data_IF_760809503748
#
_entry.id   IF_760809503748
#
_cell.length_a   1.000
_cell.length_b   1.000
_cell.length_c   1.000
_cell.angle_alpha   90.00
_cell.angle_beta   90.00
_cell.angle_gamma   90.00
#
_symmetry.space_group_name_H-M   'P 1'
#
loop_
_entity.id
_entity.type
_entity.pdbx_description
1 polymer ?
#
# COMPACT_ATOMS: atom_id res chain seq x y z
N UNK A 1 -6.79 -12.46 24.10
CA UNK A 1 -6.67 -10.88 23.47
C UNK A 1 -5.87 -10.90 22.42
N UNK A 2 -4.72 -10.70 23.20
CA UNK A 2 -2.97 -10.78 22.33
C UNK A 2 -3.11 -11.82 21.21
N UNK A 3 -3.80 -13.44 21.04
CA UNK A 3 -3.21 -14.17 20.40
C UNK A 3 -4.47 -13.40 19.06
N UNK A 4 -5.74 -12.99 19.23
CA UNK A 4 -6.72 -12.42 18.22
C UNK A 4 -6.23 -11.17 17.42
N UNK A 5 -5.47 -10.35 18.66
CA UNK A 5 -4.97 -8.76 17.47
C UNK A 5 -4.27 -9.27 16.75
N UNK A 6 -3.12 -10.62 16.99
CA UNK A 6 -2.48 -10.69 15.87
C UNK A 6 -2.63 -11.66 14.64
N UNK A 7 -3.42 -12.68 15.16
CA UNK A 7 -4.53 -13.21 13.96
C UNK A 7 -5.23 -11.96 13.05
N UNK A 8 -5.79 -10.80 13.57
CA UNK A 8 -6.06 -10.03 13.27
C UNK A 8 -5.06 -9.20 12.11
N UNK A 9 -4.21 -8.93 12.69
CA UNK A 9 -3.22 -8.02 12.30
C UNK A 9 -2.68 -9.24 10.59
N UNK A 10 -2.12 -10.33 10.94
CA UNK A 10 -2.15 -11.36 9.75
C UNK A 10 -2.99 -11.31 8.75
N UNK A 11 -4.26 -11.07 9.22
CA UNK A 11 -5.22 -10.39 8.15
C UNK A 11 -5.15 -10.03 7.15
N UNK A 12 -4.36 -8.61 7.91
CA UNK A 12 -4.16 -7.67 6.75
C UNK A 12 -3.14 -7.03 6.36
N UNK A 13 -1.78 -7.55 6.56
CA UNK A 13 -0.81 -7.65 5.99
C UNK A 13 0.24 -8.71 5.28
N UNK A 14 -0.24 -10.46 5.42
CA UNK A 14 -0.02 -11.22 4.74
C UNK A 14 -0.15 -11.09 3.70
N UNK A 15 0.67 -11.29 2.68
CA UNK A 15 0.84 -11.77 1.15
C UNK A 15 0.20 -9.88 0.20
N UNK A 16 0.76 -9.26 0.83
CA UNK A 16 0.76 -7.55 0.76
C UNK A 16 2.09 -6.76 0.76
N UNK A 17 2.03 -5.80 -0.26
CA UNK A 17 3.05 -5.24 -0.31
C UNK A 17 3.25 -3.81 1.07
N UNK A 18 4.41 -3.99 1.62
CA UNK A 18 4.60 -3.21 2.84
C UNK A 18 4.12 -1.39 2.29
N UNK A 19 4.88 -1.27 1.05
CA UNK A 19 4.58 0.15 0.36
C UNK A 19 3.23 0.60 0.19
N UNK A 20 2.43 -0.46 -0.28
CA UNK A 20 1.25 0.01 -0.56
C UNK A 20 0.50 -0.08 0.68
N UNK A 21 -0.06 -0.81 1.87
CA UNK A 21 -0.73 -0.67 3.08
C UNK A 21 0.16 0.84 3.98
N UNK A 22 0.85 1.20 3.42
CA UNK A 22 1.44 2.53 3.88
C UNK A 22 1.14 3.39 3.82
N UNK A 23 0.84 3.69 1.79
CA UNK A 23 0.06 4.26 1.37
C UNK A 23 -1.39 4.28 1.63
N UNK A 24 -2.01 3.48 1.93
CA UNK A 24 -3.68 3.01 1.51
C UNK A 24 -3.70 3.38 2.82
N UNK A 25 -3.11 3.21 4.39
CA UNK A 25 -3.66 3.36 5.55
C UNK A 25 -3.61 5.08 5.68
N UNK A 26 -2.55 5.83 4.87
CA UNK A 26 -2.46 6.98 4.94
C UNK A 26 -3.41 8.05 4.06
N UNK A 27 -3.48 7.70 2.45
CA UNK A 27 -4.49 8.12 2.31
C UNK A 27 -6.32 7.51 2.84
N UNK A 28 -6.38 6.83 3.63
CA UNK A 28 -7.33 6.52 4.49
C UNK A 28 -7.63 7.65 5.71
N UNK A 29 -6.27 7.78 6.48
CA UNK A 29 -6.80 8.62 7.22
C UNK A 29 -6.39 10.08 6.93
N UNK A 30 -6.28 10.58 5.79
CA UNK A 30 -5.93 11.87 5.43
C UNK A 30 -7.02 12.58 4.33
N UNK A 31 -7.26 11.41 3.39
CA UNK A 31 -8.16 11.88 2.13
C UNK A 31 -9.36 12.77 2.49
N UNK A 32 -9.74 12.02 3.72
CA UNK A 32 -11.33 12.16 4.09
C UNK A 32 -11.44 13.75 4.77
N UNK A 33 -10.34 14.05 4.97
CA UNK A 33 -10.31 15.54 5.00
C UNK A 33 -10.25 16.65 4.36
N UNK A 34 -9.59 16.12 2.78
CA UNK A 34 -9.70 17.06 1.30
C UNK A 34 -10.86 17.98 0.67
N UNK A 35 -10.71 18.95 0.78
CA UNK A 35 -11.65 20.07 0.33
C UNK A 35 -12.73 19.44 -0.46
N UNK A 36 -11.97 18.32 -1.18
CA UNK A 36 -12.74 18.43 -2.44
C UNK A 36 -12.52 16.55 -3.38
N UNK A 37 -12.63 15.89 -3.36
CA UNK A 37 -12.67 14.23 -3.73
C UNK A 37 -11.51 14.12 -5.08
N UNK A 38 -11.23 15.21 -5.87
CA UNK A 38 -10.54 15.53 -6.80
C UNK A 38 -8.96 15.37 -6.47
N UNK A 39 -8.87 15.83 -5.59
CA UNK A 39 -7.49 16.05 -4.42
C UNK A 39 -7.36 14.61 -3.99
N UNK A 40 -7.82 13.95 -3.55
CA UNK A 40 -7.85 12.49 -2.82
C UNK A 40 -7.43 11.48 -4.12
N UNK A 41 -8.17 11.72 -5.38
CA UNK A 41 -7.99 11.05 -6.80
C UNK A 41 -6.38 11.68 -6.92
N UNK A 42 -5.98 12.50 -7.07
CA UNK A 42 -4.75 12.95 -7.37
C UNK A 42 -3.67 12.21 -6.64
N UNK A 43 -3.85 12.10 -5.82
CA UNK A 43 -3.01 11.30 -4.70
C UNK A 43 -2.98 9.94 -5.03
N UNK A 44 -4.48 9.48 -5.18
CA UNK A 44 -4.14 7.60 -5.24
C UNK A 44 -4.04 7.61 -6.72
N UNK A 45 -3.91 8.72 -7.91
CA UNK A 45 -3.28 8.16 -8.96
C UNK A 45 -2.06 8.33 -8.90
N UNK A 46 -0.81 9.08 -8.50
CA UNK A 46 0.43 8.89 -8.17
C UNK A 46 0.92 7.79 -7.07
N UNK A 47 0.01 7.55 -6.34
CA UNK A 47 0.36 6.23 -5.39
C UNK A 47 0.28 5.08 -6.14
N UNK A 48 -0.65 4.45 -7.13
CA UNK A 48 -1.22 3.42 -8.17
C UNK A 48 0.01 3.43 -8.89
N UNK A 49 0.32 4.57 -9.52
CA UNK A 49 1.55 4.71 -10.44
C UNK A 49 2.95 4.58 -9.77
N UNK A 50 3.21 4.77 -8.80
CA UNK A 50 4.24 4.39 -8.05
C UNK A 50 4.55 3.03 -7.39
N UNK A 51 3.53 2.20 -6.71
CA UNK A 51 2.97 0.68 -6.80
C UNK A 51 3.13 -0.40 -7.84
N UNK A 52 2.65 0.33 -9.18
CA UNK A 52 2.76 -0.49 -10.38
C UNK A 52 3.58 -0.75 -10.97
N UNK A 53 4.98 0.34 -10.74
CA UNK A 53 6.40 -0.03 -11.44
C UNK A 53 6.97 -0.15 -10.15
N UNK A 54 6.68 -0.62 -9.39
CA UNK A 54 7.75 -1.41 -7.97
C UNK A 54 6.91 -2.33 -7.16
N UNK A 55 6.40 -3.16 -6.68
CA UNK A 55 5.93 -4.04 -6.10
C UNK A 55 4.53 -5.04 -6.87
N UNK A 56 4.06 -3.89 -8.12
CA UNK A 56 3.13 -4.60 -8.78
C UNK A 56 3.68 -5.47 -9.53
N UNK A 57 4.80 -5.58 -9.88
CA UNK A 57 5.38 -6.53 -10.93
C UNK A 57 5.69 -7.65 -10.49
N UNK A 58 5.74 -7.61 -8.98
CA UNK A 58 5.90 -8.98 -8.21
C UNK A 58 4.35 -9.33 -8.47
N UNK A 59 3.56 -8.47 -7.80
CA UNK A 59 2.11 -9.26 -7.60
C UNK A 59 1.88 -9.93 -8.71
N UNK A 60 1.20 -9.19 -10.04
CA UNK A 60 0.96 -9.88 -11.23
C UNK A 60 1.74 -11.04 -11.48
N UNK A 61 3.00 -11.02 -11.53
CA UNK A 61 4.28 -12.28 -11.45
C UNK A 61 3.68 -13.17 -10.55
N UNK A 62 3.60 -12.96 -9.09
CA UNK A 62 3.23 -14.45 -8.33
C UNK A 62 1.19 -14.88 -8.57
N UNK A 63 0.52 -13.34 -9.32
CA UNK A 63 -1.02 -14.24 -9.57
C UNK A 63 -0.56 -14.95 -10.51
N UNK A 64 0.36 -14.83 -11.79
CA UNK A 64 0.17 -16.19 -12.64
C UNK A 64 0.71 -17.29 -12.53
N UNK A 65 1.60 -17.69 -11.47
CA UNK A 65 2.52 -18.67 -11.04
C UNK A 65 1.91 -19.07 -10.14
N UNK A 66 0.46 -18.61 -9.90
CA UNK A 66 -0.06 -19.05 -8.61
C UNK A 66 0.41 -19.56 -7.24
N UNK A 67 1.88 -18.39 -6.67
CA UNK A 67 2.10 -18.51 -5.75
C UNK A 67 2.27 -17.42 -4.77
N UNK A 68 2.70 -17.56 -3.59
CA UNK A 68 2.62 -16.23 -2.63
C UNK A 68 3.37 -15.11 -3.23
N UNK A 69 3.23 -14.31 -2.87
CA UNK A 69 4.22 -12.43 -3.44
C UNK A 69 4.97 -12.57 -2.28
N UNK A 70 6.56 -12.61 -3.13
CA UNK A 70 7.36 -11.97 -2.40
C UNK A 70 7.61 -10.91 -2.17
N UNK A 71 7.17 -9.71 -1.85
CA UNK A 71 7.40 -7.93 -1.84
C UNK A 71 8.79 -7.79 -1.19
N UNK A 72 9.93 -7.19 -1.53
CA UNK A 72 10.84 -6.28 -1.39
C UNK A 72 10.95 -4.93 -0.78
N UNK A 73 9.48 -4.31 -1.34
CA UNK A 73 9.44 -3.32 -1.02
C UNK A 73 9.41 -2.91 0.39
N UNK A 74 10.04 -1.67 0.93
CA UNK A 74 10.44 -1.12 2.48
C UNK A 74 9.54 -0.26 2.49
N UNK A 75 8.62 0.00 3.87
CA UNK A 75 7.97 1.21 3.88
C UNK A 75 8.41 2.24 4.30
N UNK A 76 9.73 1.55 4.97
CA UNK A 76 11.05 2.57 5.62
C UNK A 76 11.81 3.44 4.31
N UNK A 77 11.89 3.17 3.49
CA UNK A 77 12.71 3.94 2.50
C UNK A 77 12.16 3.79 1.18
N UNK A 78 11.12 3.12 0.54
CA UNK A 78 11.06 2.71 -0.64
C UNK A 78 9.71 3.38 -0.66
N UNK A 79 9.19 4.52 0.01
CA UNK A 79 7.66 5.23 -0.18
C UNK A 79 8.02 6.48 -1.38
N UNK A 80 7.25 6.93 -2.36
CA UNK A 80 7.47 7.92 -3.17
C UNK A 80 7.88 9.06 -2.76
N UNK A 81 8.53 10.10 -3.88
CA UNK A 81 8.98 11.60 -3.32
C UNK A 81 7.50 12.19 -2.37
N UNK A 82 6.40 12.22 -3.40
CA UNK A 82 5.31 13.33 -2.48
C UNK A 82 5.24 12.50 -0.68
N UNK A 83 5.99 11.15 -0.65
CA UNK A 83 5.36 11.19 0.73
C UNK A 83 6.33 11.77 1.49
N UNK A 84 5.65 12.21 3.12
CA UNK A 84 4.18 12.50 3.43
C UNK A 84 3.56 13.65 2.96
N UNK A 85 4.30 14.66 2.26
CA UNK A 85 4.62 15.85 1.80
C UNK A 85 2.88 15.97 1.62
N UNK A 86 1.71 15.36 1.05
CA UNK A 86 0.36 15.56 0.25
C UNK A 86 -0.54 16.07 0.93
#
# INVERSE_FOLDING_TARGET
>A
LLAEAHALAHKYIDGRSPVSIALMRQMLLRNHAAPHPRQAHAVESLAMLHTSRNDGKEGVASFNEKRAPAYTGKASSDLPDFYPWW
#
